data_IF_212717403642
#
_entry.id   IF_212717403642
#
_cell.length_a   1.000
_cell.length_b   1.000
_cell.length_c   1.000
_cell.angle_alpha   90.00
_cell.angle_beta   90.00
_cell.angle_gamma   90.00
#
_symmetry.space_group_name_H-M   'P 1'
#
loop_
_entity.id
_entity.type
_entity.pdbx_description
1 polymer ?
#
# COMPACT_ATOMS: atom_id res chain seq x y z
N UNK A 1 -6.65 -20.73 -16.96
CA UNK A 1 -5.55 -19.57 -16.72
C UNK A 1 -5.72 -19.16 -15.36
N UNK A 2 -4.16 -19.95 -14.83
CA UNK A 2 -3.89 -19.80 -13.44
C UNK A 2 -3.99 -17.96 -12.55
N UNK A 3 -4.65 -18.19 -11.71
CA UNK A 3 -5.09 -16.52 -11.22
C UNK A 3 -3.76 -17.08 -10.02
N UNK A 4 -2.41 -16.33 -10.64
CA UNK A 4 -1.22 -16.49 -9.53
C UNK A 4 -1.99 -15.73 -8.05
N UNK A 5 -1.84 -16.63 -7.07
CA UNK A 5 -1.70 -15.77 -5.70
C UNK A 5 -0.81 -15.10 -5.21
N UNK A 6 -0.63 -13.85 -6.41
CA UNK A 6 0.31 -13.17 -5.90
C UNK A 6 0.11 -12.29 -4.74
N UNK A 7 0.82 -12.75 -3.14
CA UNK A 7 0.79 -12.40 -2.18
C UNK A 7 1.25 -10.83 -2.18
N UNK A 8 -0.03 -9.60 -2.62
CA UNK A 8 -0.08 -8.42 -2.01
C UNK A 8 0.34 -7.89 -0.66
N UNK A 9 1.38 -7.41 -0.48
CA UNK A 9 1.66 -6.16 0.74
C UNK A 9 1.19 -4.91 0.79
N UNK A 10 0.59 -4.72 1.69
CA UNK A 10 0.34 -3.43 2.27
C UNK A 10 1.44 -2.53 2.50
N UNK A 11 1.72 -1.52 1.76
CA UNK A 11 2.58 -0.32 2.58
C UNK A 11 2.33 0.60 2.45
N UNK A 12 2.57 1.31 4.21
CA UNK A 12 2.06 2.66 4.29
C UNK A 12 3.24 3.95 3.54
N UNK A 13 2.86 5.01 2.98
CA UNK A 13 3.62 5.80 2.56
C UNK A 13 2.77 7.36 3.35
N UNK A 14 3.88 8.07 3.65
CA UNK A 14 3.75 9.21 4.73
C UNK A 14 4.55 10.24 3.25
N UNK A 15 3.83 11.28 2.69
CA UNK A 15 4.45 12.02 2.24
C UNK A 15 5.02 13.39 2.56
N UNK A 16 5.67 14.25 2.46
CA UNK A 16 6.08 15.48 3.25
C UNK A 16 4.99 16.25 2.42
N UNK A 17 4.54 16.43 1.22
CA UNK A 17 3.06 17.08 0.55
C UNK A 17 2.39 16.22 0.90
N UNK A 18 0.87 17.21 0.14
CA UNK A 18 -0.56 16.66 -0.09
C UNK A 18 -0.71 15.87 -1.27
N UNK A 19 -1.13 14.37 -1.12
CA UNK A 19 -1.36 14.10 -2.59
C UNK A 19 -2.18 14.17 -2.98
N UNK A 20 -2.62 14.92 -4.39
CA UNK A 20 -3.81 15.37 -4.72
C UNK A 20 -4.50 14.05 -5.48
N UNK A 21 -3.20 13.21 -6.27
CA UNK A 21 -4.34 11.87 -7.00
C UNK A 21 -3.37 10.51 -6.88
N UNK A 22 -3.78 9.68 -7.14
CA UNK A 22 -3.66 8.44 -7.47
C UNK A 22 -2.62 8.21 -8.39
N UNK A 23 -2.04 8.82 -9.42
CA UNK A 23 -1.38 9.36 -10.47
C UNK A 23 -0.21 9.48 -9.73
N UNK A 24 -0.12 10.25 -9.26
CA UNK A 24 1.17 10.73 -8.84
C UNK A 24 2.31 9.95 -8.20
N UNK A 25 1.37 8.95 -7.25
CA UNK A 25 1.98 7.86 -6.36
C UNK A 25 2.49 6.74 -7.59
N UNK A 26 1.67 6.41 -8.51
CA UNK A 26 2.22 5.30 -8.95
C UNK A 26 3.05 5.81 -10.29
N UNK A 27 3.67 7.34 -10.06
CA UNK A 27 4.89 7.68 -10.86
C UNK A 27 5.71 7.16 -10.16
N UNK A 28 5.41 7.57 -8.83
CA UNK A 28 7.04 7.04 -7.79
C UNK A 28 7.84 6.01 -8.03
N UNK A 29 6.73 4.98 -8.33
CA UNK A 29 7.02 3.64 -8.47
C UNK A 29 6.75 2.53 -9.22
N UNK A 30 6.82 2.09 -10.47
CA UNK A 30 6.41 1.42 -10.91
C UNK A 30 5.51 -0.48 -10.20
N UNK A 31 6.26 -0.66 -9.39
CA UNK A 31 5.75 -1.31 -8.83
C UNK A 31 4.57 -1.79 -7.79
N UNK A 32 4.14 -0.51 -7.96
CA UNK A 32 2.77 -0.31 -7.23
C UNK A 32 1.58 -0.61 -7.87
N UNK A 33 0.98 -1.77 -7.64
CA UNK A 33 0.06 -2.21 -8.39
C UNK A 33 -1.39 -1.66 -8.15
N UNK A 34 -1.56 -1.05 -6.65
CA UNK A 34 -2.95 -0.40 -6.34
C UNK A 34 -2.40 0.58 -5.32
N UNK A 35 -2.97 1.86 -5.83
CA UNK A 35 -3.21 2.90 -4.25
C UNK A 35 -4.49 3.21 -4.01
N UNK A 36 -4.50 2.93 -2.50
CA UNK A 36 -5.44 3.71 -1.57
C UNK A 36 -4.86 5.33 -1.08
N UNK A 37 -5.59 6.30 -1.38
CA UNK A 37 -5.52 7.69 -1.44
C UNK A 37 -6.50 7.81 -0.08
N UNK A 38 -5.83 8.48 1.40
CA UNK A 38 -6.81 8.44 2.30
C UNK A 38 -8.37 9.26 1.83
N UNK A 39 -9.33 8.57 2.60
CA UNK A 39 -10.32 9.31 2.10
C UNK A 39 -10.48 11.27 2.58
N UNK A 40 -10.03 11.31 3.70
CA UNK A 40 -9.37 12.91 4.26
C UNK A 40 -7.99 13.57 2.60
N UNK A 41 -8.93 14.61 2.10
CA UNK A 41 -8.07 15.24 1.04
C UNK A 41 -7.10 16.02 2.05
N UNK A 42 -7.23 16.40 3.39
CA UNK A 42 -5.61 16.68 4.27
C UNK A 42 -4.98 16.06 4.68
N UNK A 43 -4.57 14.57 4.51
CA UNK A 43 -4.17 13.58 5.14
C UNK A 43 -2.58 12.99 4.15
N UNK A 44 -1.63 13.47 4.68
CA UNK A 44 -0.24 13.72 3.40
C UNK A 44 0.58 11.84 4.00
N UNK A 45 -0.61 11.09 3.70
CA UNK A 45 -0.55 9.94 3.64
C UNK A 45 -1.59 9.05 3.09
N UNK A 46 -1.08 7.78 2.29
CA UNK A 46 -1.78 6.98 1.66
C UNK A 46 -0.79 5.34 1.89
N UNK A 47 -1.89 4.74 1.21
CA UNK A 47 -1.41 2.87 1.50
C UNK A 47 -1.22 2.69 -0.13
N UNK A 48 -0.35 1.92 -0.41
CA UNK A 48 -0.28 0.89 -1.55
C UNK A 48 0.09 -0.23 -1.54
N UNK A 49 -0.20 -1.15 -2.47
CA UNK A 49 -0.27 -2.16 -2.37
C UNK A 49 0.47 -2.68 -3.57
N UNK A 50 1.58 -3.56 -3.03
CA UNK A 50 3.40 -4.12 -4.23
C UNK A 50 3.04 -5.48 -3.64
N UNK A 51 3.93 -6.20 -5.11
CA UNK A 51 3.60 -7.42 -5.12
C UNK A 51 5.35 -8.05 -3.71
N UNK A 52 4.76 -9.12 -2.74
CA UNK A 52 5.26 -9.03 -1.39
C UNK A 52 6.94 -9.67 -1.81
N UNK A 53 6.56 -10.35 -3.17
CA UNK A 53 8.48 -10.48 -3.49
C UNK A 53 9.42 -9.42 -3.48
N UNK A 54 8.54 -8.50 -4.02
CA UNK A 54 9.63 -6.74 -4.30
C UNK A 54 9.48 -6.14 -3.26
N UNK A 55 8.77 -6.46 -2.27
CA UNK A 55 8.13 -5.47 -1.49
C UNK A 55 9.93 -5.04 -0.46
N UNK A 56 10.53 -5.48 -0.32
CA UNK A 56 11.80 -5.09 0.21
C UNK A 56 12.73 -4.32 -0.52
N UNK A 57 12.47 -4.63 -2.25
CA UNK A 57 13.08 -3.55 -3.25
C UNK A 57 12.47 -2.47 -3.00
N UNK A 58 11.18 -2.29 -2.80
CA UNK A 58 10.12 -1.38 -3.32
C UNK A 58 10.43 -0.35 -1.76
N UNK A 59 10.67 -0.77 -1.07
CA UNK A 59 10.64 -0.13 0.33
C UNK A 59 11.72 0.58 0.59
N UNK A 60 13.10 -0.25 0.12
CA UNK A 60 14.33 0.65 0.06
C UNK A 60 14.75 1.55 -1.06
N UNK A 61 13.97 1.32 -2.01
CA UNK A 61 13.58 2.19 -3.03
C UNK A 61 13.02 3.60 -2.74
N UNK A 62 12.06 3.28 -2.04
CA UNK A 62 10.69 4.12 -1.78
C UNK A 62 11.41 5.49 -0.17
N UNK A 63 11.75 4.32 0.42
CA UNK A 63 12.82 5.26 1.47
C UNK A 63 13.91 6.42 1.09
N UNK A 64 14.41 6.18 -0.48
CA UNK A 64 15.59 6.89 -1.01
C UNK A 64 14.87 7.84 -2.11
N UNK A 65 13.89 7.48 -2.41
CA UNK A 65 12.31 8.85 -2.86
C UNK A 65 13.12 9.70 -2.29
N UNK A 66 13.43 11.20 -2.65
CA UNK A 66 12.64 12.69 -2.15
C UNK A 66 11.85 13.48 -3.09
N UNK A 67 10.90 13.67 -2.58
CA UNK A 67 9.55 14.62 -2.72
C UNK A 67 9.72 15.51 -2.15
N UNK A 68 9.91 16.56 -3.05
CA UNK A 68 10.15 17.98 -2.58
C UNK A 68 11.04 18.77 -1.67
N UNK A 69 12.73 17.84 -2.18
CA UNK A 69 13.57 17.97 -0.59
C UNK A 69 13.45 16.73 0.00
N UNK A 70 12.16 16.58 0.56
CA UNK A 70 12.10 15.87 1.58
C UNK A 70 11.91 14.20 1.25
N UNK A 71 12.42 13.37 2.37
CA UNK A 71 12.55 11.96 2.36
C UNK A 71 10.84 11.35 2.38
N UNK A 72 10.32 10.59 1.48
CA UNK A 72 9.21 9.85 1.92
C UNK A 72 9.88 8.77 3.11
N UNK A 73 8.46 8.68 3.94
CA UNK A 73 8.74 7.86 4.82
C UNK A 73 7.55 6.66 4.77
N UNK A 74 8.31 5.51 4.57
CA UNK A 74 7.81 3.90 4.03
C UNK A 74 7.38 3.36 5.38
N UNK A 75 6.20 2.37 5.43
CA UNK A 75 6.37 1.73 6.71
C UNK A 75 5.60 0.69 5.93
N UNK A 76 5.75 -1.21 6.33
CA UNK A 76 5.58 -2.05 5.64
C UNK A 76 4.12 -2.42 7.05
N UNK A 77 2.75 -1.99 6.02
CA UNK A 77 1.90 -2.81 6.57
C UNK A 77 2.18 -4.66 6.56
N UNK A 78 2.47 -5.23 7.73
CA UNK A 78 2.18 -6.92 7.47
C UNK A 78 0.73 -7.08 7.24
N UNK A 79 0.61 -8.06 6.34
CA UNK A 79 -0.88 -8.62 6.25
C UNK A 79 -1.38 -9.37 6.87
N UNK A 80 -1.67 -9.04 8.52
CA UNK A 80 -2.28 -10.01 9.15
C UNK A 80 -3.47 -10.37 8.24
N UNK A 81 -3.68 -11.98 8.15
CA UNK A 81 -4.58 -12.54 7.59
C UNK A 81 -5.92 -12.20 8.34
N UNK A 82 -6.64 -11.50 7.72
CA UNK A 82 -8.15 -11.16 7.96
C UNK A 82 -8.81 -12.08 7.18
N UNK A 83 -8.61 -13.45 7.73
CA UNK A 83 -9.39 -14.75 6.87
C UNK A 83 -9.94 -15.57 7.97
N UNK A 84 -10.45 -15.17 9.23
CA UNK A 84 -11.48 -15.53 10.20
C UNK A 84 -12.11 -14.80 10.65
N UNK A 85 -13.08 -13.96 10.15
CA UNK A 85 -14.67 -14.08 10.93
C UNK A 85 -15.89 -14.05 9.84
N UNK A 86 -15.41 -14.69 8.86
CA UNK A 86 -17.55 -15.25 8.27
C UNK A 86 -17.54 -16.74 8.28
N UNK A 87 -17.38 -16.95 9.54
CA UNK A 87 -18.30 -18.65 9.62
C UNK A 87 -18.45 -18.76 10.69
N UNK A 88 -19.49 -18.32 11.46
CA UNK A 88 -20.33 -18.86 12.28
C UNK A 88 -21.62 -17.89 12.69
N UNK A 89 -22.68 -18.06 12.00
CA UNK A 89 -24.08 -18.02 12.77
C UNK A 89 -25.07 -17.76 11.52
N UNK A 90 -24.81 -18.66 10.76
CA UNK A 90 -26.01 -19.26 9.76
C UNK A 90 -26.67 -20.48 9.63
N UNK A 91 -26.98 -21.40 11.09
CA UNK A 91 -27.59 -22.19 11.38
C UNK A 91 -27.85 -22.22 13.00
N UNK A 92 -29.35 -22.33 13.24
CA UNK A 92 -29.67 -22.72 14.41
C UNK A 92 -30.45 -21.21 15.12
N UNK A 93 -31.85 -20.80 14.19
CA UNK A 93 -32.86 -21.35 15.13
C UNK A 93 -34.17 -21.09 14.24
#
# INVERSE_FOLDING_TARGET
MGVADTKRTKLYLRLPERIVEEQQIKELHPAIARVALPRQKSRRWCTVEVDSDEVKAVVKELKSVRVNGKRVFVKVLKKEAKEADLTSLREQQ
#
